data_IF_221396490926
#
_entry.id   IF_221396490926
#
_cell.length_a   1.000
_cell.length_b   1.000
_cell.length_c   1.000
_cell.angle_alpha   90.00
_cell.angle_beta   90.00
_cell.angle_gamma   90.00
#
_symmetry.space_group_name_H-M   'P 1'
#
loop_
_entity.id
_entity.type
_entity.pdbx_description
1 polymer ?
#
# COMPACT_ATOMS: atom_id res chain seq x y z
N UNK A 1 -2.35 -2.24 -7.36
CA UNK A 1 -1.44 -3.49 -6.96
C UNK A 1 -2.13 -4.64 -6.75
N UNK A 2 -2.11 -5.71 -6.88
CA UNK A 2 -2.81 -6.93 -6.30
C UNK A 2 -2.30 -7.41 -5.06
N UNK A 3 -2.66 -8.14 -3.80
CA UNK A 3 -2.31 -9.01 -2.72
C UNK A 3 -2.05 -9.98 -3.61
N UNK A 4 -0.97 -11.00 -2.72
CA UNK A 4 -0.47 -12.47 -3.37
C UNK A 4 -2.00 -12.95 -3.46
N UNK A 5 -3.53 -12.76 -2.84
CA UNK A 5 -4.41 -13.53 -2.25
C UNK A 5 -5.55 -12.98 -3.89
N UNK A 6 -5.19 -12.24 -4.81
CA UNK A 6 -5.50 -11.42 -6.15
C UNK A 6 -5.93 -10.35 -5.41
N UNK A 7 -6.81 -10.53 -4.27
CA UNK A 7 -7.03 -9.08 -3.71
C UNK A 7 -6.79 -7.82 -4.40
N UNK A 8 -7.14 -6.62 -4.86
CA UNK A 8 -6.20 -5.37 -5.34
C UNK A 8 -6.63 -4.48 -3.89
N UNK A 9 -4.96 -4.13 -3.59
CA UNK A 9 -4.96 -3.28 -2.44
C UNK A 9 -5.27 -1.93 -2.60
N UNK A 10 -5.78 -0.74 -1.99
CA UNK A 10 -7.06 0.19 -2.29
C UNK A 10 -6.28 1.24 -0.69
N UNK A 11 -6.60 2.56 -1.16
CA UNK A 11 -6.50 3.34 -0.06
C UNK A 11 -6.90 3.06 1.57
N UNK A 12 -6.30 3.33 2.24
CA UNK A 12 -6.62 2.71 4.14
C UNK A 12 -6.29 1.34 4.28
N UNK A 13 -5.96 0.69 3.22
CA UNK A 13 -5.88 -0.92 3.61
C UNK A 13 -4.75 -1.04 4.98
N UNK A 14 -5.13 -1.66 6.10
CA UNK A 14 -4.15 -2.08 6.71
C UNK A 14 -3.50 -3.63 6.62
N UNK A 15 -2.57 -3.33 6.52
CA UNK A 15 -0.98 -5.55 5.78
C UNK A 15 -0.27 -5.44 6.55
N UNK A 16 -0.87 -7.23 6.69
CA UNK A 16 0.91 -7.33 7.36
C UNK A 16 1.62 -6.85 6.11
N UNK A 17 2.96 -6.85 6.16
CA UNK A 17 3.95 -6.45 5.09
C UNK A 17 5.04 -7.40 4.89
N UNK A 18 5.25 -7.71 6.00
CA UNK A 18 6.05 -9.58 6.42
C UNK A 18 6.14 -9.62 7.69
N UNK A 19 6.61 -10.76 8.25
CA UNK A 19 6.35 -11.63 9.75
C UNK A 19 6.74 -10.37 10.56
N UNK A 20 5.57 -9.89 10.94
CA UNK A 20 5.81 -9.21 12.50
C UNK A 20 5.99 -7.42 12.31
N UNK A 21 5.60 -7.52 10.54
CA UNK A 21 5.66 -5.86 10.60
C UNK A 21 4.23 -5.51 9.49
N UNK A 22 3.40 -4.65 10.56
CA UNK A 22 2.07 -3.88 9.85
C UNK A 22 2.53 -2.88 9.25
N UNK A 23 1.45 -1.94 8.20
CA UNK A 23 1.73 -1.09 7.66
C UNK A 23 0.33 -0.93 7.19
N UNK A 24 -0.02 0.53 6.46
CA UNK A 24 -0.95 0.82 6.11
C UNK A 24 -0.68 1.96 4.76
N UNK A 25 -1.67 1.03 4.04
CA UNK A 25 -1.64 1.59 2.28
C UNK A 25 -2.09 3.27 1.95
N UNK A 26 -1.27 4.24 2.16
CA UNK A 26 -1.31 5.75 1.76
C UNK A 26 -1.71 6.48 0.52
N UNK A 27 -1.00 5.08 -0.19
CA UNK A 27 -1.54 5.78 -1.59
C UNK A 27 -1.42 4.36 -2.90
N UNK A 28 -2.25 4.39 -3.80
CA UNK A 28 -2.47 3.55 -4.98
C UNK A 28 -2.18 4.10 -6.21
N UNK A 29 -1.48 4.11 -6.66
CA UNK A 29 -1.22 4.76 -8.36
C UNK A 29 -2.09 3.99 -8.93
N UNK A 30 -1.91 2.12 -9.06
CA UNK A 30 -2.74 1.79 -10.27
C UNK A 30 -4.40 2.00 -10.24
N UNK A 31 -5.27 2.36 -8.99
CA UNK A 31 -6.27 2.93 -8.71
C UNK A 31 -6.41 4.53 -8.64
N UNK A 32 -5.43 5.09 -8.77
CA UNK A 32 -5.83 6.65 -8.81
C UNK A 32 -5.73 7.20 -7.27
N UNK A 33 -5.66 6.44 -5.88
CA UNK A 33 -5.89 6.46 -4.77
C UNK A 33 -5.09 7.53 -3.92
N UNK A 34 -4.99 8.22 -3.57
CA UNK A 34 -4.19 9.02 -3.01
C UNK A 34 -4.91 9.77 -1.55
N UNK A 35 -4.10 9.46 -0.56
CA UNK A 35 -4.32 9.94 0.68
C UNK A 35 -3.97 12.02 1.18
N UNK A 36 -4.33 12.65 1.68
CA UNK A 36 -4.32 14.33 1.86
C UNK A 36 -2.42 14.59 2.55
N UNK A 37 -2.50 13.22 2.61
CA UNK A 37 -0.79 13.73 3.60
C UNK A 37 0.16 13.36 2.14
N UNK A 38 -0.38 12.50 1.50
CA UNK A 38 0.24 11.67 0.19
C UNK A 38 0.11 11.93 -0.94
N UNK A 39 -0.39 13.24 -1.40
CA UNK A 39 -0.83 13.52 -2.74
C UNK A 39 -0.70 13.52 -4.44
N UNK A 40 -0.84 13.12 -4.98
CA UNK A 40 -0.78 12.76 -6.42
C UNK A 40 0.60 13.54 -6.72
N UNK A 41 0.70 14.82 -6.51
CA UNK A 41 1.83 16.07 -7.15
C UNK A 41 3.08 15.34 -6.21
N UNK A 42 2.91 14.75 -5.26
CA UNK A 42 4.74 14.07 -4.61
C UNK A 42 4.69 12.70 -5.21
N UNK A 43 4.17 11.41 -4.58
CA UNK A 43 3.75 10.59 -5.58
C UNK A 43 3.54 9.88 -6.90
N UNK A 44 2.78 10.63 -7.50
CA UNK A 44 2.07 10.42 -8.74
C UNK A 44 3.45 9.94 -9.91
N UNK A 45 4.90 10.05 -9.61
CA UNK A 45 5.55 10.68 -10.69
C UNK A 45 5.96 8.68 -10.47
N UNK A 46 5.58 7.97 -9.20
CA UNK A 46 6.30 7.10 -9.32
C UNK A 46 5.48 5.98 -10.20
N UNK A 47 4.39 6.20 -11.27
CA UNK A 47 3.87 5.89 -12.11
C UNK A 47 2.75 4.38 -11.78
N UNK A 48 2.95 3.68 -10.93
CA UNK A 48 2.26 2.30 -10.58
C UNK A 48 2.50 1.46 -9.15
N UNK A 49 1.60 0.94 -9.08
CA UNK A 49 2.07 0.27 -7.38
C UNK A 49 1.28 0.97 -6.09
N UNK A 50 1.63 0.76 -5.14
CA UNK A 50 1.32 1.19 -3.70
C UNK A 50 2.43 1.93 -3.22
N UNK A 51 1.88 3.13 -1.82
CA UNK A 51 2.95 3.29 -0.97
C UNK A 51 2.35 2.95 0.18
N UNK A 52 3.03 1.97 1.54
CA UNK A 52 3.14 1.77 1.92
C UNK A 52 3.60 2.30 3.49
N UNK A 53 2.81 2.93 4.29
CA UNK A 53 3.59 3.11 5.43
C UNK A 53 3.56 2.26 6.28
N UNK A 54 4.81 1.76 6.75
CA UNK A 54 5.37 0.57 7.53
C UNK A 54 5.60 0.92 9.00
N UNK A 55 5.05 0.30 9.69
CA UNK A 55 5.26 0.82 11.53
C UNK A 55 7.29 0.61 11.82
N UNK A 56 7.61 -0.60 10.84
CA UNK A 56 9.18 -0.60 11.01
C UNK A 56 10.56 0.16 10.78
N UNK A 57 10.02 0.66 9.01
CA UNK A 57 10.48 0.92 7.97
C UNK A 57 10.20 2.45 7.40
N UNK A 58 9.04 2.85 8.02
CA UNK A 58 8.58 4.37 6.79
C UNK A 58 8.10 3.98 5.68
N UNK A 59 8.24 4.61 5.02
CA UNK A 59 7.43 4.74 3.59
C UNK A 59 8.14 3.84 2.66
N UNK A 60 7.13 2.78 2.08
CA UNK A 60 8.14 1.48 1.45
C UNK A 60 7.34 1.74 0.20
N UNK A 61 7.85 1.70 -1.20
CA UNK A 61 7.08 2.13 -2.43
C UNK A 61 7.23 0.11 -3.16
N UNK A 62 6.20 -0.01 -3.35
CA UNK A 62 5.52 -1.64 -3.76
C UNK A 62 5.18 -1.59 -4.91
N UNK A 63 5.74 -1.80 -6.22
CA UNK A 63 5.46 -2.49 -7.32
C UNK A 63 4.77 -4.08 -7.77
N UNK A 64 5.35 -4.85 -6.86
CA UNK A 64 4.85 -6.40 -6.70
C UNK A 64 4.59 -6.39 -5.27
N UNK A 65 3.81 -7.65 -5.02
CA UNK A 65 3.61 -8.10 -3.78
C UNK A 65 4.46 -8.39 -3.08
N UNK A 66 5.18 -8.91 -1.95
CA UNK A 66 5.85 -9.48 -0.93
C UNK A 66 4.97 -10.50 -1.02
N UNK A 67 5.77 -12.10 -1.20
CA UNK A 67 4.97 -13.24 -0.63
C UNK A 67 4.34 -13.46 0.23
N UNK A 68 4.20 -12.36 1.75
CA UNK A 68 3.91 -12.89 2.81
C UNK A 68 3.16 -11.34 2.84
N UNK A 69 3.13 -11.07 2.07
CA UNK A 69 2.01 -9.54 2.12
C UNK A 69 0.50 -9.85 2.35
N UNK A 70 -0.26 -8.96 2.92
CA UNK A 70 -2.00 -10.12 3.31
C UNK A 70 -2.72 -8.67 4.29
N UNK A 71 -4.00 -8.13 3.40
CA UNK A 71 -4.89 -7.68 4.34
C UNK A 71 -5.28 -8.14 5.21
N UNK A 72 -4.95 -7.17 6.10
CA UNK A 72 -5.70 -7.44 7.77
C UNK A 72 -7.11 -6.98 8.11
N UNK A 73 -6.98 -5.44 7.17
CA UNK A 73 -8.24 -4.73 7.50
C UNK A 73 -8.68 -3.72 6.46
N UNK A 74 -10.13 -3.97 6.46
CA UNK A 74 -10.32 -2.68 5.20
C UNK A 74 -11.20 -1.76 6.12
N UNK A 75 -11.17 -0.41 6.22
CA UNK A 75 -12.53 0.84 6.39
C UNK A 75 -13.32 0.72 5.19
N UNK A 76 -14.29 0.19 5.20
CA UNK A 76 -15.15 0.33 4.43
C UNK A 76 -15.88 1.82 4.51
#
# INVERSE_FOLDING_TARGET
>A
MKYPDGTLARLGDKILVWEGNEGVVVCSMDTDEYSEEYPREVLGYLERGIMVLSEKAGLIHYVKPEEEMRLLERKT
#
